data_IF_380721928751
#
_entry.id   IF_380721928751
#
_cell.length_a   1.000
_cell.length_b   1.000
_cell.length_c   1.000
_cell.angle_alpha   90.00
_cell.angle_beta   90.00
_cell.angle_gamma   90.00
#
_symmetry.space_group_name_H-M   'P 1'
#
loop_
_entity.id
_entity.type
_entity.pdbx_description
1 polymer ?
#
# COMPACT_ATOMS: atom_id res chain seq x y z
N UNK A 1 14.69 -15.29 -15.92
CA UNK A 1 15.08 -15.27 -14.95
C UNK A 1 16.42 -13.71 -15.23
N UNK A 2 17.34 -14.61 -15.55
CA UNK A 2 18.80 -13.99 -15.68
C UNK A 2 18.71 -12.96 -16.06
N UNK A 3 18.61 -12.75 -17.70
CA UNK A 3 18.10 -12.05 -18.84
C UNK A 3 17.33 -11.13 -17.85
N UNK A 4 16.34 -10.80 -17.19
CA UNK A 4 15.10 -10.07 -17.03
C UNK A 4 15.90 -9.03 -15.78
N UNK A 5 16.37 -9.45 -15.27
CA UNK A 5 17.37 -8.89 -13.85
C UNK A 5 18.20 -7.87 -14.39
N UNK A 6 18.96 -8.09 -15.97
CA UNK A 6 19.62 -7.17 -16.10
C UNK A 6 19.03 -5.56 -16.83
N UNK A 7 17.93 -5.73 -16.83
CA UNK A 7 16.58 -4.63 -17.51
C UNK A 7 16.42 -3.80 -16.10
N UNK A 8 16.55 -4.34 -14.79
CA UNK A 8 16.71 -3.52 -13.57
C UNK A 8 17.70 -3.79 -13.09
N UNK A 9 19.04 -3.63 -13.80
CA UNK A 9 20.32 -3.84 -12.41
C UNK A 9 20.61 -1.66 -13.04
N UNK A 10 21.11 -1.63 -11.62
CA UNK A 10 22.09 -0.35 -11.62
C UNK A 10 22.87 0.01 -12.05
N UNK A 11 22.87 1.00 -13.38
CA UNK A 11 24.48 1.38 -13.61
C UNK A 11 24.92 2.72 -13.38
N UNK A 12 25.90 2.44 -12.54
CA UNK A 12 26.87 4.00 -12.18
C UNK A 12 26.87 4.73 -13.54
N UNK A 13 26.75 4.56 -14.53
CA UNK A 13 26.91 5.72 -15.55
C UNK A 13 25.35 6.37 -16.29
N UNK A 14 25.64 7.58 -16.18
CA UNK A 14 24.70 8.09 -17.44
C UNK A 14 24.60 8.24 -17.89
N UNK A 15 23.23 8.63 -18.99
CA UNK A 15 23.61 8.77 -20.24
C UNK A 15 23.41 10.01 -21.15
N UNK A 16 23.65 11.23 -20.18
CA UNK A 16 24.03 12.07 -20.32
C UNK A 16 24.66 13.16 -19.65
N UNK A 17 25.16 14.20 -20.17
CA UNK A 17 26.17 15.15 -19.73
C UNK A 17 25.97 15.75 -17.78
N UNK A 18 26.73 16.19 -17.48
CA UNK A 18 26.27 16.58 -15.96
C UNK A 18 25.47 17.76 -16.12
N UNK A 19 25.37 18.79 -17.26
CA UNK A 19 24.81 19.98 -17.49
C UNK A 19 23.04 19.68 -17.62
N UNK A 20 23.32 18.39 -18.78
CA UNK A 20 22.01 17.97 -19.43
C UNK A 20 21.07 17.13 -17.86
N UNK A 21 21.99 16.56 -17.12
CA UNK A 21 21.06 15.80 -16.09
C UNK A 21 21.09 16.92 -14.56
N UNK A 22 21.45 18.29 -14.50
CA UNK A 22 21.31 18.93 -13.72
C UNK A 22 19.81 19.69 -14.33
N UNK A 23 19.85 20.40 -15.71
CA UNK A 23 18.31 20.60 -16.52
C UNK A 23 17.77 19.69 -15.71
N UNK A 24 17.66 18.59 -16.65
CA UNK A 24 16.44 17.38 -16.08
C UNK A 24 16.08 17.91 -14.32
N UNK A 25 17.16 17.34 -13.42
CA UNK A 25 17.05 17.01 -12.04
C UNK A 25 16.47 18.73 -11.38
N UNK A 26 16.72 19.78 -11.72
CA UNK A 26 15.62 21.07 -12.06
C UNK A 26 14.69 21.17 -12.21
N UNK A 27 14.15 20.55 -13.11
CA UNK A 27 12.86 20.42 -13.39
C UNK A 27 11.85 19.52 -12.70
N UNK A 28 12.31 18.63 -12.20
CA UNK A 28 11.66 17.10 -11.83
C UNK A 28 12.69 15.87 -11.16
N UNK A 29 13.37 15.84 -10.01
CA UNK A 29 14.14 14.37 -9.62
C UNK A 29 13.57 13.51 -10.05
N UNK A 30 12.33 12.91 -10.16
CA UNK A 30 11.98 11.79 -11.13
C UNK A 30 12.47 11.97 -12.44
N UNK A 31 12.20 13.30 -13.38
CA UNK A 31 12.41 13.06 -14.72
C UNK A 31 14.06 12.49 -15.02
N UNK A 32 15.10 13.40 -13.72
CA UNK A 32 16.34 13.02 -13.96
C UNK A 32 16.88 11.34 -13.72
N UNK A 33 16.21 10.90 -12.78
CA UNK A 33 15.61 9.47 -12.38
C UNK A 33 15.37 8.43 -13.56
N UNK A 34 14.27 8.93 -14.37
CA UNK A 34 14.32 7.80 -15.51
C UNK A 34 15.10 8.12 -16.55
N UNK A 35 15.85 9.43 -17.03
CA UNK A 35 15.68 9.94 -18.45
C UNK A 35 16.98 9.60 -18.55
N UNK A 36 18.10 9.73 -17.43
CA UNK A 36 19.57 9.92 -17.47
C UNK A 36 19.94 8.94 -17.68
N UNK A 37 19.58 7.81 -17.56
CA UNK A 37 20.32 6.13 -16.66
C UNK A 37 19.57 5.22 -18.34
N UNK A 38 20.03 3.93 -18.18
CA UNK A 38 20.27 3.16 -19.00
C UNK A 38 18.81 1.69 -19.06
N UNK A 39 18.30 1.98 -17.79
CA UNK A 39 16.89 1.36 -17.84
C UNK A 39 16.38 1.49 -16.14
N UNK A 40 15.13 1.05 -16.46
CA UNK A 40 14.44 1.04 -14.81
C UNK A 40 14.87 0.55 -13.83
N UNK A 41 16.11 0.80 -13.18
CA UNK A 41 16.85 -0.03 -12.28
C UNK A 41 15.99 0.24 -10.82
N UNK A 42 15.79 -0.27 -10.50
CA UNK A 42 15.26 -0.72 -9.01
C UNK A 42 15.08 0.29 -8.05
N UNK A 43 13.91 1.16 -7.49
CA UNK A 43 13.74 2.40 -7.22
C UNK A 43 14.09 1.63 -5.51
N UNK A 44 12.97 0.70 -5.28
CA UNK A 44 13.29 0.21 -4.03
C UNK A 44 12.16 -1.45 -4.00
N UNK A 45 12.89 -2.20 -2.88
CA UNK A 45 12.23 -3.30 -2.41
C UNK A 45 11.44 -3.38 -0.97
N UNK A 46 10.34 -3.44 -1.05
CA UNK A 46 9.46 -3.30 0.11
C UNK A 46 9.62 -4.82 0.99
N UNK A 47 10.52 -5.18 2.21
CA UNK A 47 9.74 -6.24 3.13
C UNK A 47 8.50 -5.87 3.68
N UNK A 48 7.87 -7.15 3.86
CA UNK A 48 6.78 -6.99 4.88
C UNK A 48 6.81 -7.21 5.93
N UNK A 49 6.43 -6.38 7.01
CA UNK A 49 6.47 -6.94 8.37
C UNK A 49 5.28 -7.06 9.04
N UNK A 50 5.01 -7.72 10.22
CA UNK A 50 3.91 -7.72 10.76
C UNK A 50 3.75 -6.57 12.22
N UNK A 51 5.06 -5.93 12.54
CA UNK A 51 4.69 -5.10 13.43
C UNK A 51 5.51 -3.83 12.21
N UNK A 52 4.67 -2.66 11.37
CA UNK A 52 5.40 -1.36 11.55
C UNK A 52 6.16 -0.47 12.51
N UNK A 53 5.40 -0.29 13.39
CA UNK A 53 5.72 0.43 14.79
C UNK A 53 7.02 -0.09 15.44
N UNK A 54 6.97 -1.46 15.66
CA UNK A 54 8.44 -2.03 16.36
C UNK A 54 9.72 -2.14 15.36
N UNK A 55 9.13 -2.12 14.29
CA UNK A 55 10.47 -2.19 12.84
C UNK A 55 10.62 -0.67 12.70
N UNK A 56 9.76 0.29 12.75
CA UNK A 56 10.67 1.86 12.57
C UNK A 56 11.16 2.12 13.99
N UNK A 57 11.08 2.10 14.95
CA UNK A 57 11.60 2.22 16.22
C UNK A 57 13.24 1.41 16.41
N UNK A 58 12.73 -0.02 16.31
CA UNK A 58 14.30 -0.14 15.61
C UNK A 58 14.78 0.32 14.63
N UNK A 59 15.02 0.49 13.86
CA UNK A 59 15.83 0.96 12.47
C UNK A 59 17.02 2.06 13.00
N UNK A 60 16.73 2.80 13.98
CA UNK A 60 18.00 3.77 14.30
C UNK A 60 18.80 2.68 14.44
N UNK A 61 18.48 2.38 15.49
CA UNK A 61 19.90 1.54 16.40
C UNK A 61 20.14 0.49 14.96
N UNK A 62 20.05 0.60 13.73
CA UNK A 62 20.91 -0.03 12.48
C UNK A 62 21.21 0.66 11.85
N UNK A 63 21.32 2.34 12.42
CA UNK A 63 22.06 3.37 11.23
C UNK A 63 21.06 3.84 10.42
N UNK A 64 19.39 3.14 10.53
CA UNK A 64 18.46 3.91 9.18
C UNK A 64 17.78 5.06 9.89
N UNK A 65 17.53 6.11 9.52
CA UNK A 65 16.71 7.24 9.70
C UNK A 65 15.30 6.92 8.90
N UNK A 66 14.49 6.86 9.67
CA UNK A 66 12.59 6.15 9.11
C UNK A 66 12.08 8.03 9.17
N UNK A 67 11.22 8.25 8.23
CA UNK A 67 10.09 9.12 8.35
C UNK A 67 9.65 9.01 9.69
N UNK A 68 9.32 9.89 10.71
CA UNK A 68 8.93 10.27 11.37
C UNK A 68 6.87 9.35 11.00
N UNK A 69 7.16 10.18 9.90
CA UNK A 69 5.00 10.14 9.74
C UNK A 69 5.07 8.33 8.78
N UNK A 70 4.35 7.64 9.47
CA UNK A 70 4.02 6.42 8.65
C UNK A 70 2.38 6.70 7.85
N UNK A 71 2.28 6.65 6.60
CA UNK A 71 1.22 6.50 5.69
C UNK A 71 0.71 5.39 5.69
N UNK A 72 -0.78 5.45 5.46
CA UNK A 72 -1.63 4.19 5.60
C UNK A 72 -2.69 4.90 6.85
N UNK A 73 -3.68 4.26 7.36
CA UNK A 73 -4.34 3.80 8.65
C UNK A 73 -3.22 3.66 10.07
N UNK A 74 -3.37 4.53 11.12
CA UNK A 74 -2.86 4.12 12.41
C UNK A 74 -2.95 2.60 12.99
N UNK A 75 -2.33 2.36 13.99
CA UNK A 75 -2.24 0.86 14.43
C UNK A 75 -3.56 0.76 14.67
N UNK A 76 -3.74 -0.30 14.88
CA UNK A 76 -5.00 -1.32 14.80
C UNK A 76 -4.89 -2.84 14.86
N UNK A 77 -5.69 -3.61 16.02
CA UNK A 77 -5.61 -4.60 16.41
C UNK A 77 -6.34 -5.51 15.09
N UNK A 78 -6.65 -5.06 14.51
CA UNK A 78 -7.26 -5.41 12.66
C UNK A 78 -6.64 -4.62 11.99
N UNK A 79 -5.58 -5.02 10.94
CA UNK A 79 -4.97 -3.71 10.16
C UNK A 79 -6.17 -3.87 8.76
N UNK A 80 -6.01 -2.93 8.12
CA UNK A 80 -6.52 -2.77 7.15
C UNK A 80 -5.22 -1.73 5.99
N UNK A 81 -5.67 -2.04 4.93
CA UNK A 81 -5.09 -1.91 3.32
C UNK A 81 -3.29 -2.32 3.83
N UNK A 82 -2.46 -0.84 4.09
CA UNK A 82 -0.89 -1.17 4.64
C UNK A 82 -0.83 -0.09 5.45
N UNK A 83 0.42 -0.21 6.21
CA UNK A 83 1.37 1.28 6.33
C UNK A 83 2.46 0.29 5.90
N UNK A 84 3.43 2.19 5.85
CA UNK A 84 4.30 2.10 5.09
C UNK A 84 4.87 3.14 5.61
N UNK A 85 6.39 3.14 5.39
CA UNK A 85 7.42 4.57 5.97
C UNK A 85 8.59 3.92 4.81
N UNK A 86 9.62 5.41 4.91
CA UNK A 86 10.65 5.06 4.09
C UNK A 86 11.79 5.58 5.20
N UNK A 87 12.88 5.31 4.67
CA UNK A 87 13.98 5.94 4.80
C UNK A 87 15.22 6.27 3.77
N UNK A 88 16.03 6.74 4.40
CA UNK A 88 17.16 7.13 3.19
C UNK A 88 18.23 5.97 3.29
N UNK A 89 18.17 5.56 2.17
CA UNK A 89 19.39 4.37 2.05
C UNK A 89 20.75 4.70 1.69
N UNK A 90 20.99 5.67 0.61
CA UNK A 90 22.30 5.42 0.02
C UNK A 90 22.25 6.42 -0.92
N UNK A 91 23.26 7.43 -0.94
CA UNK A 91 24.16 8.25 -1.72
C UNK A 91 24.79 7.76 -2.78
N UNK A 92 24.69 7.70 -3.97
CA UNK A 92 25.49 6.55 -4.95
C UNK A 92 26.03 7.96 -5.84
N UNK A 93 27.76 7.35 -5.71
CA UNK A 93 28.30 8.13 -7.08
C UNK A 93 27.79 7.80 -8.37
N UNK A 94 27.85 8.77 -9.18
CA UNK A 94 27.67 8.41 -11.13
C UNK A 94 28.65 9.14 -11.94
N UNK A 95 28.81 8.52 -12.69
CA UNK A 95 29.64 9.42 -13.56
C UNK A 95 28.79 9.47 -14.78
N UNK A 96 28.84 11.11 -15.08
CA UNK A 96 27.97 11.55 -16.96
C UNK A 96 29.22 10.71 -17.71
N UNK A 97 28.78 11.36 -18.77
CA UNK A 97 29.49 11.46 -20.00
C UNK A 97 30.87 12.05 -20.28
N UNK A 98 31.03 13.36 -19.50
CA UNK A 98 31.71 14.16 -19.51
C UNK A 98 32.44 14.73 -17.91
N UNK A 99 31.47 14.07 -16.90
CA UNK A 99 32.02 14.74 -15.41
C UNK A 99 31.62 13.31 -14.37
N UNK A 100 32.22 13.64 -13.39
CA UNK A 100 32.08 12.60 -12.06
C UNK A 100 30.43 13.44 -11.38
N UNK A 101 30.11 12.46 -10.64
CA UNK A 101 28.77 13.32 -9.84
C UNK A 101 28.07 12.29 -8.97
N UNK A 102 27.01 12.67 -8.22
CA UNK A 102 26.30 11.59 -7.15
C UNK A 102 24.85 12.26 -7.33
N UNK A 103 24.18 11.00 -7.30
CA UNK A 103 22.52 10.65 -7.85
C UNK A 103 21.79 10.45 -5.93
N UNK A 104 21.27 11.19 -5.43
CA UNK A 104 20.54 10.59 -4.58
C UNK A 104 18.88 10.27 -4.53
N UNK A 105 18.28 9.38 -4.77
CA UNK A 105 17.35 8.71 -5.35
C UNK A 105 16.50 7.71 -4.36
N UNK A 106 17.79 7.23 -3.82
CA UNK A 106 17.63 5.39 -3.34
C UNK A 106 16.97 6.10 -1.53
N UNK A 107 15.80 5.45 -1.75
CA UNK A 107 14.69 5.01 -0.30
C UNK A 107 14.62 3.75 -0.34
N UNK A 108 14.94 3.61 1.17
CA UNK A 108 14.31 1.91 1.38
C UNK A 108 12.75 2.45 1.86
N UNK A 109 12.45 1.02 2.07
CA UNK A 109 10.80 1.05 2.47
C UNK A 109 10.71 0.18 3.32
N UNK A 110 9.50 -0.15 4.18
CA UNK A 110 9.15 -1.18 4.70
C UNK A 110 7.70 -0.57 4.43
N UNK A 111 6.91 -1.71 4.67
CA UNK A 111 5.44 -2.34 4.92
C UNK A 111 5.08 -3.09 5.84
N UNK A 112 3.64 -2.84 6.26
CA UNK A 112 2.77 -3.68 6.82
C UNK A 112 1.54 -3.92 6.45
N UNK A 113 0.97 -4.87 5.75
CA UNK A 113 0.03 -5.18 5.23
C UNK A 113 -1.46 -5.99 5.77
N UNK A 114 -2.25 -5.09 5.85
CA UNK A 114 -3.60 -5.96 6.49
C UNK A 114 -4.73 -6.39 5.72
N UNK A 115 -6.07 -6.11 6.16
CA UNK A 115 -7.11 -7.00 5.16
C UNK A 115 -7.51 -5.41 4.21
N UNK A 116 -7.81 -6.10 3.05
CA UNK A 116 -8.51 -5.81 1.95
C UNK A 116 -9.93 -4.61 2.16
N UNK A 117 -10.50 -3.75 1.78
CA UNK A 117 -11.01 -3.39 2.40
C UNK A 117 -12.54 -3.26 1.04
N UNK A 118 -13.46 -3.25 1.42
CA UNK A 118 -14.89 -3.28 -0.20
C UNK A 118 -14.78 -1.59 -0.46
N UNK A 119 -15.56 -1.77 -1.42
CA UNK A 119 -15.80 -0.16 -1.75
C UNK A 119 -16.54 1.00 -0.10
N UNK A 120 -17.07 0.52 0.44
CA UNK A 120 -18.02 0.75 1.29
C UNK A 120 -16.58 1.15 2.26
N UNK A 121 -15.97 0.09 2.82
CA UNK A 121 -14.68 0.21 3.54
C UNK A 121 -13.73 1.29 2.80
N UNK A 122 -13.15 1.30 1.70
CA UNK A 122 -12.63 2.84 1.24
C UNK A 122 -13.12 4.32 1.43
N UNK A 123 -14.88 3.78 1.23
CA UNK A 123 -14.96 5.15 1.30
C UNK A 123 -15.29 5.48 2.73
N UNK A 124 -15.20 4.31 4.05
CA UNK A 124 -15.01 5.28 5.16
C UNK A 124 -13.81 5.46 5.57
N UNK A 125 -12.79 4.72 4.75
CA UNK A 125 -11.54 4.88 5.27
C UNK A 125 -10.84 6.56 4.59
N UNK A 126 -11.39 7.17 3.75
CA UNK A 126 -10.73 7.73 3.10
C UNK A 126 -11.56 8.93 3.79
N UNK A 127 -12.88 9.11 4.11
CA UNK A 127 -13.64 9.91 4.83
C UNK A 127 -12.78 10.13 5.90
N UNK A 128 -12.59 9.72 6.94
CA UNK A 128 -11.58 9.46 8.10
C UNK A 128 -10.17 9.47 8.01
N UNK A 129 -9.38 9.86 6.97
CA UNK A 129 -8.30 9.99 7.09
C UNK A 129 -8.41 11.69 6.21
N UNK A 130 -9.09 12.02 5.45
CA UNK A 130 -9.46 13.64 4.94
C UNK A 130 -9.87 14.42 6.50
N UNK A 131 -10.79 13.59 6.90
CA UNK A 131 -11.14 14.17 8.43
C UNK A 131 -10.15 14.96 9.40
N UNK A 132 -8.91 13.70 9.80
CA UNK A 132 -7.88 13.95 10.42
C UNK A 132 -7.09 15.15 9.81
N UNK A 133 -7.13 15.03 8.39
CA UNK A 133 -5.68 16.29 7.42
C UNK A 133 -6.68 17.24 7.52
N UNK A 134 -8.12 17.60 7.84
CA UNK A 134 -8.95 18.99 7.39
C UNK A 134 -8.56 19.24 8.96
N UNK A 135 -8.74 18.80 10.25
CA UNK A 135 -8.60 19.25 11.38
C UNK A 135 -6.67 19.51 11.80
N UNK A 136 -6.06 18.84 11.18
CA UNK A 136 -4.68 18.97 10.98
C UNK A 136 -4.01 20.50 10.50
N UNK A 137 -5.02 21.03 9.51
CA UNK A 137 -4.77 22.11 8.76
C UNK A 137 -3.51 22.64 8.15
N UNK A 138 -2.75 21.39 7.98
CA UNK A 138 -1.48 21.19 7.50
C UNK A 138 -0.95 19.65 6.78
N UNK A 139 0.21 20.00 6.03
CA UNK A 139 0.79 17.87 5.56
C UNK A 139 1.69 17.76 6.72
N UNK A 140 1.12 16.32 6.74
CA UNK A 140 1.75 15.60 7.51
C UNK A 140 3.24 15.57 6.93
N UNK A 141 3.94 16.24 8.10
CA UNK A 141 5.70 16.22 8.07
C UNK A 141 6.53 15.83 9.17
N UNK A 142 7.72 15.96 9.29
CA UNK A 142 8.52 15.40 11.02
C UNK A 142 8.21 16.49 11.70
N UNK A 143 7.62 17.36 11.68
CA UNK A 143 7.71 18.96 12.77
C UNK A 143 5.96 18.58 13.38
N UNK A 144 4.82 17.94 12.54
CA UNK A 144 3.50 17.64 12.83
C UNK A 144 3.31 16.20 12.93
N UNK A 145 4.20 14.99 13.04
CA UNK A 145 4.03 13.76 12.70
C UNK A 145 3.37 13.23 14.12
N UNK A 146 3.65 13.51 15.52
CA UNK A 146 2.83 13.50 16.22
C UNK A 146 1.65 13.84 16.67
N UNK A 147 0.87 14.91 16.30
CA UNK A 147 -0.25 15.04 16.46
C UNK A 147 -0.88 14.59 14.96
N UNK A 148 -0.10 14.36 13.77
CA UNK A 148 -0.76 13.87 12.76
C UNK A 148 -1.46 12.43 13.40
N UNK A 149 -0.48 11.69 13.82
CA UNK A 149 -0.85 10.18 14.57
C UNK A 149 -2.00 10.23 15.74
N UNK A 150 -2.18 11.35 16.61
CA UNK A 150 -3.02 11.51 17.23
C UNK A 150 -4.48 11.97 16.80
N UNK A 151 -4.49 12.28 16.17
CA UNK A 151 -5.69 12.67 14.81
C UNK A 151 -5.75 11.49 14.57
N UNK A 152 -5.26 11.22 13.37
CA UNK A 152 -5.45 9.43 12.77
C UNK A 152 -6.28 8.70 13.80
N UNK A 153 -4.70 8.46 14.83
CA UNK A 153 -6.21 7.32 15.90
C UNK A 153 -7.40 7.77 16.73
N UNK A 154 -7.45 9.44 16.66
CA UNK A 154 -8.79 9.47 16.83
C UNK A 154 -9.97 9.40 16.09
N UNK A 155 -9.86 10.18 14.92
CA UNK A 155 -10.68 9.84 13.46
C UNK A 155 -10.70 8.21 13.49
N UNK A 156 -10.28 7.28 12.96
CA UNK A 156 -9.94 5.85 12.74
C UNK A 156 -10.71 4.94 14.30
N UNK A 157 -10.92 5.86 15.26
CA UNK A 157 -12.20 5.36 16.24
C UNK A 157 -13.15 4.77 15.56
N UNK A 158 -13.73 5.48 14.66
CA UNK A 158 -14.99 5.67 14.23
C UNK A 158 -15.35 4.09 12.85
N UNK A 159 -13.66 3.42 12.71
CA UNK A 159 -13.52 2.41 11.93
C UNK A 159 -13.67 1.01 13.00
N UNK A 160 -14.30 0.24 12.87
CA UNK A 160 -14.47 -1.04 13.77
C UNK A 160 -13.12 -1.28 13.34
N UNK A 161 -12.50 -2.06 14.44
CA UNK A 161 -11.31 -3.12 14.96
C UNK A 161 -11.60 -4.18 15.46
N UNK A 162 -12.32 -5.00 14.85
CA UNK A 162 -12.87 -6.35 14.80
C UNK A 162 -13.06 -6.66 13.67
N UNK A 163 -12.46 -7.55 13.21
CA UNK A 163 -12.78 -8.64 12.22
C UNK A 163 -14.44 -9.19 11.81
N UNK A 164 -15.34 -9.41 12.56
CA UNK A 164 -16.68 -9.63 12.64
C UNK A 164 -17.38 -8.51 12.37
N UNK A 165 -16.85 -7.64 13.33
CA UNK A 165 -18.29 -6.31 13.16
C UNK A 165 -17.19 -5.49 11.32
N UNK A 166 -16.35 -5.77 11.33
CA UNK A 166 -15.79 -5.58 9.47
C UNK A 166 -17.00 -6.27 8.55
N UNK A 167 -17.17 -7.68 8.69
CA UNK A 167 -17.81 -8.72 8.08
C UNK A 167 -18.91 -8.27 7.90
N UNK A 168 -19.81 -7.86 8.96
CA UNK A 168 -21.13 -7.82 9.06
C UNK A 168 -21.38 -6.89 8.73
N UNK A 169 -20.85 -5.66 8.89
CA UNK A 169 -20.96 -3.87 8.32
C UNK A 169 -20.50 -4.29 6.39
N UNK A 170 -19.89 -5.33 5.87
CA UNK A 170 -19.13 -5.20 4.60
C UNK A 170 -18.33 -4.34 4.23
N UNK A 171 -17.22 -3.69 5.08
CA UNK A 171 -15.93 -3.11 5.22
C UNK A 171 -15.23 -3.57 4.84
N UNK A 172 -14.67 -4.94 4.84
CA UNK A 172 -13.54 -5.65 4.44
C UNK A 172 -13.68 -7.16 3.91
N UNK A 173 -13.21 -7.43 2.37
CA UNK A 173 -12.75 -9.07 2.29
C UNK A 173 -12.55 -9.80 3.33
N UNK A 174 -13.27 -10.97 3.16
CA UNK A 174 -12.93 -12.19 3.75
C UNK A 174 -12.79 -13.71 3.50
N UNK A 175 -11.88 -14.67 3.68
CA UNK A 175 -11.97 -16.13 3.47
C UNK A 175 -12.83 -16.74 4.28
N UNK A 176 -13.58 -17.64 3.65
CA UNK A 176 -14.53 -18.47 4.49
C UNK A 176 -13.94 -20.00 4.56
N UNK A 177 -13.77 -20.62 5.53
CA UNK A 177 -13.19 -21.65 5.63
C UNK A 177 -14.66 -22.92 6.91
N UNK A 178 -14.51 -24.10 6.01
CA UNK A 178 -15.21 -24.87 7.04
C UNK A 178 -14.55 -25.28 8.18
N UNK A 179 -14.77 -25.06 9.50
CA UNK A 179 -14.33 -25.47 10.93
C UNK A 179 -14.35 -27.30 11.05
N UNK A 180 -13.10 -27.78 11.42
CA UNK A 180 -13.79 -29.34 12.11
C UNK A 180 -14.61 -29.58 12.59
N UNK A 181 -15.80 -28.84 13.21
CA UNK A 181 -17.09 -28.93 14.28
C UNK A 181 -18.06 -29.27 12.57
N UNK A 182 -17.76 -27.65 11.76
CA UNK A 182 -18.78 -27.92 10.48
C UNK A 182 -18.49 -29.31 9.59
N UNK A 183 -17.06 -29.61 9.37
CA UNK A 183 -17.19 -31.06 8.98
C UNK A 183 -17.85 -31.84 9.53
N UNK A 184 -17.69 -32.12 10.87
CA UNK A 184 -18.37 -32.94 11.83
C UNK A 184 -20.04 -33.01 11.87
N UNK A 185 -20.64 -31.68 11.06
CA UNK A 185 -22.22 -31.48 11.52
C UNK A 185 -22.79 -32.55 10.47
N UNK A 186 -23.71 -33.26 11.63
CA UNK A 186 -24.91 -33.65 10.64
C UNK A 186 -25.65 -32.94 9.59
N UNK A 187 -27.00 -33.80 8.53
CA UNK A 187 -27.72 -33.02 7.90
C UNK A 187 -28.76 -31.97 8.18
N UNK A 188 -28.98 -31.49 9.28
CA UNK A 188 -29.54 -30.52 10.16
C UNK A 188 -28.58 -29.05 9.70
N UNK A 189 -27.55 -28.90 9.48
CA UNK A 189 -26.77 -27.35 9.04
C UNK A 189 -27.77 -26.33 8.68
N UNK A 190 -27.78 -25.00 9.55
CA UNK A 190 -27.62 -23.86 8.79
C UNK A 190 -27.88 -23.72 7.67
N UNK A 191 -28.45 -23.08 6.90
CA UNK A 191 -28.45 -22.66 5.36
C UNK A 191 -27.77 -21.55 4.95
N UNK A 192 -27.69 -20.62 5.77
CA UNK A 192 -27.47 -19.41 5.68
C UNK A 192 -25.90 -19.16 6.04
N UNK A 193 -24.65 -18.40 5.44
CA UNK A 193 -23.76 -18.07 5.74
C UNK A 193 -23.34 -17.64 7.11
N UNK A 194 -24.41 -16.75 7.02
CA UNK A 194 -24.44 -16.26 8.75
C UNK A 194 -24.37 -16.83 10.13
N UNK A 195 -25.33 -17.95 9.83
CA UNK A 195 -26.04 -18.89 10.69
C UNK A 195 -24.92 -20.16 11.11
N UNK A 196 -24.26 -20.13 9.76
CA UNK A 196 -22.70 -21.42 9.99
C UNK A 196 -21.97 -20.64 10.94
N UNK A 197 -21.35 -19.46 10.62
CA UNK A 197 -20.50 -18.77 10.94
C UNK A 197 -21.02 -18.94 12.94
N UNK A 198 -22.25 -17.93 13.01
CA UNK A 198 -22.57 -18.55 14.32
C UNK A 198 -22.63 -19.28 15.05
N UNK A 199 -23.06 -20.73 14.66
CA UNK A 199 -23.08 -21.92 14.87
C UNK A 199 -21.26 -22.49 14.97
N UNK A 200 -20.28 -21.86 14.36
CA UNK A 200 -19.04 -21.54 14.37
C UNK A 200 -18.61 -22.92 13.73
N UNK A 201 -19.64 -23.26 12.49
CA UNK A 201 -19.40 -24.35 11.39
C UNK A 201 -18.43 -24.09 10.17
N UNK A 202 -18.24 -22.32 10.14
CA UNK A 202 -17.29 -21.41 9.02
C UNK A 202 -16.78 -20.63 9.81
N UNK A 203 -15.67 -20.50 9.87
CA UNK A 203 -14.88 -19.53 10.37
C UNK A 203 -14.10 -18.05 8.98
N UNK A 204 -13.87 -17.34 9.63
CA UNK A 204 -13.37 -16.07 8.73
C UNK A 204 -12.28 -15.71 8.82
N UNK A 205 -11.23 -15.26 7.36
CA UNK A 205 -10.10 -14.81 7.70
C UNK A 205 -9.72 -13.80 6.89
N UNK A 206 -8.95 -12.65 7.63
CA UNK A 206 -8.84 -11.62 6.54
C UNK A 206 -8.00 -11.87 5.12
N UNK A 207 -8.97 -11.35 4.25
CA UNK A 207 -8.40 -11.40 2.67
C UNK A 207 -7.19 -10.09 3.29
N UNK A 208 -5.84 -10.83 2.68
CA UNK A 208 -5.22 -9.59 2.96
C UNK A 208 -4.84 -8.69 1.35
N UNK A 209 -4.75 -7.58 1.72
CA UNK A 209 -4.25 -6.24 0.84
C UNK A 209 -2.62 -6.65 -0.15
N UNK A 210 -3.26 -7.04 -1.32
CA UNK A 210 -1.70 -6.83 -2.66
C UNK A 210 -1.84 -6.14 -3.32
N UNK A 211 -2.63 -4.58 -3.09
CA UNK A 211 -2.45 -3.50 -4.04
C UNK A 211 -1.47 -2.43 -3.35
N UNK A 212 -1.47 -1.23 -3.25
CA UNK A 212 -1.12 -0.44 -3.10
C UNK A 212 -2.27 0.94 -2.32
N UNK A 213 -1.61 1.94 -1.44
CA UNK A 213 -2.37 2.76 -0.97
C UNK A 213 -3.27 4.14 -2.02
N UNK A 214 -3.96 4.67 -2.22
CA UNK A 214 -4.52 5.72 -3.16
C UNK A 214 -3.64 6.63 -2.98
N UNK A 215 -3.47 6.93 -4.58
CA UNK A 215 -2.40 8.22 -4.22
C UNK A 215 -2.99 9.70 -3.09
N UNK A 216 -3.87 9.61 -2.59
CA UNK A 216 -4.65 10.72 -1.39
C UNK A 216 -3.57 10.13 -0.30
N UNK A 217 -3.41 9.01 -0.10
CA UNK A 217 -2.79 8.56 1.17
C UNK A 217 -1.23 8.20 1.25
N UNK A 218 -1.02 8.31 -0.32
CA UNK A 218 0.59 7.81 -0.20
C UNK A 218 1.59 9.11 -0.38
N UNK A 219 2.21 9.09 0.27
CA UNK A 219 3.08 10.40 0.41
C UNK A 219 4.47 9.96 -0.34
N UNK A 220 5.11 8.54 -0.80
CA UNK A 220 5.84 8.34 -1.56
C UNK A 220 6.04 9.43 -2.95
N UNK A 221 5.03 9.70 -3.28
CA UNK A 221 4.91 10.37 -4.59
C UNK A 221 5.29 11.99 -4.29
N UNK A 222 4.79 12.64 -2.84
CA UNK A 222 5.65 13.29 -2.35
C UNK A 222 7.20 13.63 -2.43
N UNK A 223 7.72 12.48 -1.88
CA UNK A 223 8.79 12.45 -1.48
C UNK A 223 10.31 12.43 -2.77
N UNK A 224 9.29 12.12 -4.00
CA UNK A 224 9.89 11.65 -5.10
C UNK A 224 9.48 13.12 -6.26
N UNK A 225 8.35 13.51 -5.99
CA UNK A 225 7.87 14.81 -6.32
C UNK A 225 8.50 15.99 -6.16
N UNK A 226 8.76 16.16 -5.31
CA UNK A 226 8.85 18.16 -4.16
C UNK A 226 7.99 18.60 -3.99
N UNK A 227 7.66 19.22 -3.02
CA UNK A 227 6.92 19.93 -2.06
C UNK A 227 5.65 20.52 -3.29
N UNK A 228 6.06 20.53 -4.51
CA UNK A 228 4.87 21.49 -5.50
C UNK A 228 3.90 20.60 -6.08
N UNK A 229 4.05 19.23 -5.55
CA UNK A 229 2.92 18.83 -7.04
C UNK A 229 1.70 18.60 -6.58
N UNK A 230 1.03 19.73 -6.25
CA UNK A 230 -0.57 19.69 -6.01
C UNK A 230 -1.37 19.78 -7.15
N UNK A 231 -1.47 18.97 -7.90
CA UNK A 231 -2.62 18.82 -8.93
C UNK A 231 -3.65 18.02 -7.82
N UNK A 232 -5.07 18.57 -8.38
CA UNK A 232 -5.74 17.76 -8.00
C UNK A 232 -5.92 16.57 -9.06
N UNK A 233 -5.74 15.52 -8.82
CA UNK A 233 -5.80 14.41 -9.67
C UNK A 233 -7.45 13.34 -9.76
N UNK A 234 -8.12 14.43 -11.01
CA UNK A 234 -8.93 13.95 -11.08
C UNK A 234 -9.15 12.65 -11.72
N UNK A 235 -9.80 11.85 -11.11
CA UNK A 235 -9.19 10.33 -11.05
C UNK A 235 -9.84 9.34 -12.36
N UNK A 236 -9.67 10.07 -13.62
CA UNK A 236 -9.96 9.25 -15.02
C UNK A 236 -9.60 10.12 -16.35
N UNK A 237 -9.16 11.04 -15.80
CA UNK A 237 -8.85 11.59 -16.98
C UNK A 237 -7.37 11.21 -18.02
N UNK A 238 -6.74 10.22 -17.44
CA UNK A 238 -5.30 9.72 -18.16
C UNK A 238 -5.45 8.21 -17.98
N UNK A 239 -6.87 6.89 -17.37
CA UNK A 239 -6.83 6.38 -17.42
C UNK A 239 -6.79 5.26 -18.46
N UNK A 240 -7.39 6.33 -19.59
CA UNK A 240 -7.66 5.80 -21.41
C UNK A 240 -6.46 5.56 -21.94
N UNK A 241 -5.05 6.85 -21.90
CA UNK A 241 -4.12 7.13 -22.11
C UNK A 241 -3.34 6.21 -21.73
N UNK A 242 -3.40 5.40 -20.61
CA UNK A 242 -2.49 5.11 -19.84
C UNK A 242 -2.34 3.13 -20.47
N UNK A 243 -3.56 2.73 -20.25
CA UNK A 243 -4.32 1.55 -21.26
C UNK A 243 -3.51 1.65 -22.34
N UNK A 244 -3.90 2.58 -23.47
CA UNK A 244 -3.54 2.39 -24.62
C UNK A 244 -1.84 2.54 -24.57
N UNK A 245 -1.59 2.83 -23.47
CA UNK A 245 0.54 2.64 -23.69
C UNK A 245 0.65 1.43 -23.07
N UNK A 246 -0.03 0.90 -22.26
CA UNK A 246 -0.12 -0.69 -21.42
C UNK A 246 -0.34 -1.54 -22.72
N UNK A 247 -1.21 -1.40 -24.04
CA UNK A 247 -1.95 -2.32 -24.03
C UNK A 247 -2.69 -2.90 -24.15
N UNK A 248 -3.72 -2.76 -22.89
CA UNK A 248 -4.61 -3.43 -22.40
C UNK A 248 -4.61 -3.03 -21.64
N UNK A 249 -6.72 -3.24 -20.90
CA UNK A 249 -7.05 -2.71 -19.75
C UNK A 249 -6.42 -3.32 -18.58
N UNK A 250 -6.38 -2.06 -16.86
CA UNK A 250 -6.10 -2.64 -16.50
C UNK A 250 -6.83 -3.49 -15.68
N UNK A 251 -6.68 -4.67 -14.49
CA UNK A 251 -7.54 -5.28 -13.84
C UNK A 251 -8.24 -4.51 -12.19
N UNK A 252 -9.57 -4.23 -12.32
CA UNK A 252 -10.22 -4.14 -11.47
C UNK A 252 -10.29 -5.08 -9.65
N UNK A 253 -9.14 -4.30 -8.90
CA UNK A 253 -8.67 -5.31 -8.00
C UNK A 253 -9.72 -5.80 -6.96
N UNK A 254 -11.52 -5.03 -6.75
CA UNK A 254 -11.84 -4.98 -6.19
C UNK A 254 -12.91 -5.73 -6.24
N UNK A 255 -12.91 -6.03 -7.60
CA UNK A 255 -13.40 -7.81 -8.55
C UNK A 255 -12.77 -8.55 -7.77
N UNK A 256 -11.40 -8.53 -8.43
CA UNK A 256 -10.76 -9.61 -7.51
C UNK A 256 -10.48 -10.39 -6.07
N UNK A 257 -10.95 -9.01 -5.29
CA UNK A 257 -10.99 -9.70 -3.94
C UNK A 257 -12.92 -10.12 -3.86
N UNK A 258 -13.36 -9.51 -4.35
CA UNK A 258 -15.07 -9.85 -4.49
C UNK A 258 -15.03 -11.41 -4.56
N UNK A 259 -14.18 -11.82 -5.81
CA UNK A 259 -14.60 -13.19 -6.38
C UNK A 259 -13.35 -14.08 -5.58
N UNK A 260 -13.01 -14.00 -5.01
CA UNK A 260 -11.69 -14.60 -3.79
C UNK A 260 -12.79 -14.90 -3.03
N UNK A 261 -13.47 -13.72 -2.00
CA UNK A 261 -14.45 -14.02 -1.04
C UNK A 261 -15.45 -15.07 -1.69
N UNK A 262 -16.46 -14.93 -2.58
CA UNK A 262 -17.61 -15.53 -3.65
C UNK A 262 -16.61 -17.00 -3.33
N UNK A 263 -15.64 -17.35 -3.98
CA UNK A 263 -14.87 -18.65 -4.36
C UNK A 263 -15.07 -19.25 -3.12
N UNK A 264 -14.62 -18.50 -1.84
CA UNK A 264 -14.05 -19.27 -0.63
C UNK A 264 -15.28 -19.79 0.11
N UNK A 265 -16.81 -18.88 -0.35
CA UNK A 265 -17.90 -18.95 -0.20
C UNK A 265 -18.99 -20.49 -0.46
N UNK A 266 -18.52 -20.33 -1.90
CA UNK A 266 -18.91 -21.28 -2.49
C UNK A 266 -18.21 -22.72 -2.48
N UNK A 267 -16.84 -22.67 -2.35
CA UNK A 267 -15.80 -24.05 -1.53
C UNK A 267 -16.74 -24.50 -0.02
N UNK A 268 -17.79 -23.61 0.98
CA UNK A 268 -17.43 -23.74 2.19
C UNK A 268 -19.22 -24.27 1.74
N UNK A 269 -19.86 -24.39 1.01
CA UNK A 269 -20.96 -23.92 1.31
C UNK A 269 -21.56 -25.48 0.49
N UNK A 270 -20.72 -25.91 -0.69
CA UNK A 270 -20.24 -27.39 -1.15
C UNK A 270 -20.27 -28.53 -0.26
N UNK A 271 -18.78 -28.17 0.80
CA UNK A 271 -19.06 -29.36 1.90
C UNK A 271 -19.49 -29.26 2.55
N UNK A 272 -20.30 -28.23 3.07
CA UNK A 272 -21.12 -28.60 4.17
C UNK A 272 -22.75 -28.85 4.15
N UNK A 273 -23.01 -28.92 2.08
CA UNK A 273 -24.25 -29.57 1.87
C UNK A 273 -23.80 -31.29 1.48
N UNK A 274 -22.82 -31.58 1.61
CA UNK A 274 -22.05 -33.11 1.12
C UNK A 274 -22.40 -34.04 2.48
#
# INVERSE_FOLDING_TARGET
IQQALETFRWHHTATVSAAQYQQLSDQHRLIADVVAFKGPHINHLTPRTLDIDRVQADMPGKGITPKAVIEGPPRRQCPILLRQTSFKALDEAIAFTDAKGSHSARFGEIEQRGVALTPKGRALYDQLLNAARDELGAFPNEANAQRYTELMAQHFQAFPDNHRAMREQGLAYFRYRVTDKGRAAEKDAPQSLDALIEAGYVDIEPLVYEDFLPVSAAGIFQSNLGDAAQSHYAANANQAEFEQALGRQTLDELQLYADTQQRSIDACLQVLRT
#
